data_IF_507000760811
#
_entry.id   IF_507000760811
#
_cell.length_a   1.000
_cell.length_b   1.000
_cell.length_c   1.000
_cell.angle_alpha   90.00
_cell.angle_beta   90.00
_cell.angle_gamma   90.00
#
_symmetry.space_group_name_H-M   'P 1'
#
loop_
_entity.id
_entity.type
_entity.pdbx_description
1 polymer ?
#
# COMPACT_ATOMS: atom_id res chain seq x y z
N UNK A 1 13.33 3.88 -0.47
CA UNK A 1 12.41 4.87 -0.86
C UNK A 1 11.30 5.00 0.19
N UNK A 2 11.23 6.38 1.01
CA UNK A 2 9.64 6.44 1.53
C UNK A 2 8.54 6.97 0.97
N UNK A 3 7.47 6.06 1.49
CA UNK A 3 6.04 6.88 1.60
C UNK A 3 5.09 6.81 2.40
N UNK A 4 4.89 7.64 3.14
CA UNK A 4 3.78 7.92 4.05
C UNK A 4 2.77 6.95 3.53
N UNK A 5 2.10 6.71 4.76
CA UNK A 5 0.64 5.98 4.69
C UNK A 5 -0.07 5.60 5.83
N UNK A 6 -1.21 5.94 5.37
CA UNK A 6 -1.83 5.85 6.48
C UNK A 6 -2.73 4.56 6.89
N UNK A 7 -3.01 4.48 8.08
CA UNK A 7 -3.38 2.82 8.82
C UNK A 7 -4.56 3.13 9.14
N UNK A 8 -5.05 2.24 8.99
CA UNK A 8 -6.77 2.50 10.15
C UNK A 8 -6.88 0.84 10.02
N UNK A 9 -7.58 0.98 11.35
CA UNK A 9 -7.99 -0.61 11.94
C UNK A 9 -9.80 -0.33 11.97
N UNK A 10 -10.03 -1.60 12.00
CA UNK A 10 -11.48 -1.83 11.79
C UNK A 10 -11.84 -3.35 12.69
N UNK A 11 -13.11 -3.34 12.29
CA UNK A 11 -13.53 -4.61 13.27
C UNK A 11 -12.87 -5.76 12.44
N UNK A 12 -13.02 -5.59 11.34
CA UNK A 12 -12.33 -6.70 10.26
C UNK A 12 -10.81 -6.81 9.89
N UNK A 13 -10.17 -5.65 10.54
CA UNK A 13 -9.07 -5.94 10.85
C UNK A 13 -8.23 -4.80 10.44
N UNK A 14 -7.06 -4.22 9.49
CA UNK A 14 -6.56 -3.48 9.41
C UNK A 14 -6.19 -3.19 7.51
N UNK A 15 -6.99 -1.85 7.65
CA UNK A 15 -6.78 -1.34 6.42
C UNK A 15 -5.53 0.02 6.51
N UNK A 16 -4.92 -0.15 4.40
CA UNK A 16 -3.41 0.96 4.59
C UNK A 16 -3.67 1.65 2.97
N UNK A 17 -3.16 2.84 3.08
CA UNK A 17 -3.23 3.31 2.17
C UNK A 17 -2.11 3.97 1.51
N UNK A 18 -1.48 4.62 0.82
CA UNK A 18 -0.61 5.56 0.43
C UNK A 18 -1.02 6.52 -0.58
N UNK A 19 -2.00 7.89 0.42
CA UNK A 19 -1.70 8.97 -0.47
C UNK A 19 -1.31 9.79 -1.54
N UNK A 20 -0.22 9.56 -1.76
CA UNK A 20 0.84 10.20 -2.70
C UNK A 20 0.54 9.01 -4.02
N UNK A 21 -0.40 8.08 -3.78
CA UNK A 21 -0.27 7.26 -5.19
C UNK A 21 -1.54 7.09 -5.29
N UNK A 22 -2.20 7.29 -6.13
CA UNK A 22 -4.05 7.40 -6.15
C UNK A 22 -4.40 5.66 -6.43
N UNK A 23 -4.89 5.26 -5.56
CA UNK A 23 -5.91 4.01 -6.07
C UNK A 23 -4.48 2.93 -5.59
N UNK A 24 -3.67 3.08 -4.99
CA UNK A 24 -2.75 2.11 -3.75
C UNK A 24 -3.14 1.48 -2.35
N UNK A 25 -3.66 0.89 -2.30
CA UNK A 25 -3.88 0.53 -0.92
C UNK A 25 -4.14 -1.27 -0.67
N UNK A 26 -4.19 -0.92 0.62
CA UNK A 26 -3.99 -3.06 1.23
C UNK A 26 -4.99 -3.13 2.45
N UNK A 27 -4.82 -4.10 2.81
CA UNK A 27 -5.14 -4.71 4.03
C UNK A 27 -4.52 -5.96 4.18
N UNK A 28 -4.93 -6.09 5.50
CA UNK A 28 -4.39 -7.18 6.30
C UNK A 28 -5.53 -7.64 7.78
N UNK A 29 -5.25 -8.90 8.59
CA UNK A 29 -5.85 -8.87 9.48
C UNK A 29 -5.00 -8.16 10.96
N UNK A 30 -3.50 -7.87 10.65
CA UNK A 30 -3.04 -7.55 11.84
C UNK A 30 -2.11 -6.42 11.03
N UNK A 31 -1.25 -5.09 11.93
CA UNK A 31 -1.08 -3.93 11.74
C UNK A 31 0.67 -4.62 10.64
N UNK A 32 1.15 -5.53 11.34
CA UNK A 32 2.05 -5.75 10.72
C UNK A 32 1.95 -6.25 8.89
N UNK A 33 0.91 -7.71 9.02
CA UNK A 33 0.78 -7.62 7.39
C UNK A 33 0.07 -6.91 6.68
N UNK A 34 -1.12 -5.76 6.97
CA UNK A 34 -1.28 -4.59 6.39
C UNK A 34 -0.25 -4.11 5.80
N UNK A 35 0.97 -3.66 6.83
CA UNK A 35 2.43 -2.53 6.56
C UNK A 35 2.87 -3.69 5.23
N UNK A 36 3.17 -4.63 5.43
CA UNK A 36 3.73 -5.56 4.73
C UNK A 36 3.43 -5.84 2.99
N UNK A 37 1.66 -5.97 3.41
CA UNK A 37 1.03 -5.73 1.78
C UNK A 37 0.95 -4.41 1.36
N UNK A 38 1.04 -2.80 1.74
CA UNK A 38 1.15 -1.85 1.13
C UNK A 38 2.28 -1.88 0.78
N UNK A 39 3.42 -1.97 1.44
CA UNK A 39 4.73 -2.15 0.81
C UNK A 39 4.93 -2.62 -0.73
N UNK A 40 4.33 -4.48 -0.50
CA UNK A 40 4.97 -4.61 -2.03
C UNK A 40 3.71 -4.09 -2.88
N UNK A 41 2.37 -3.68 -2.45
CA UNK A 41 1.27 -3.05 -3.45
C UNK A 41 2.21 -1.45 -4.61
N UNK A 42 3.00 -0.76 -3.17
CA UNK A 42 3.70 0.25 -3.87
C UNK A 42 5.09 -0.53 -5.25
N UNK A 43 5.74 -1.45 -4.37
CA UNK A 43 6.61 -1.42 -5.27
C UNK A 43 5.85 -2.29 -6.88
N UNK A 44 4.91 -2.70 -6.72
CA UNK A 44 4.00 -3.67 -7.82
C UNK A 44 3.53 -2.09 -9.02
N UNK A 45 2.79 -1.44 -7.86
CA UNK A 45 2.33 0.22 -8.70
C UNK A 45 3.66 1.12 -9.30
N UNK A 46 4.86 0.51 -8.44
CA UNK A 46 5.70 1.90 -9.50
C UNK A 46 6.30 0.76 -10.63
N UNK A 47 6.30 -0.38 -10.02
CA UNK A 47 7.17 -1.25 -11.39
C UNK A 47 6.20 -1.17 -12.89
N UNK A 48 4.71 -0.91 -12.72
CA UNK A 48 4.03 -0.54 -13.92
C UNK A 48 3.89 0.72 -14.56
N UNK A 49 4.52 2.05 -13.36
CA UNK A 49 4.75 2.91 -14.00
C UNK A 49 6.14 3.15 -14.69
N UNK A 50 6.87 2.77 -14.38
CA UNK A 50 8.08 2.27 -15.19
C UNK A 50 7.98 1.99 -16.54
N UNK A 51 6.94 0.80 -16.18
CA UNK A 51 6.82 -0.28 -18.00
C UNK A 51 6.23 0.58 -18.68
N UNK A 52 5.30 1.79 -18.32
CA UNK A 52 4.53 2.54 -18.97
C UNK A 52 5.46 4.02 -20.38
N UNK A 53 6.56 3.67 -18.88
CA UNK A 53 7.74 4.92 -19.75
C UNK A 53 8.52 4.45 -20.71
N UNK A 54 8.87 3.31 -20.71
CA UNK A 54 9.60 2.44 -21.44
C UNK A 54 9.34 2.13 -22.52
#
# INVERSE_FOLDING_TARGET
>A
MRYKVVLQKSEEGFSVSCPVLPGCWSQGETEEEALGNIKDAIEEYLSVLEERFL
#
